data_IF_867884825080
#
_entry.id   IF_867884825080
#
_cell.length_a   1.000
_cell.length_b   1.000
_cell.length_c   1.000
_cell.angle_alpha   90.00
_cell.angle_beta   90.00
_cell.angle_gamma   90.00
#
_symmetry.space_group_name_H-M   'P 1'
#
loop_
_entity.id
_entity.type
_entity.pdbx_description
1 polymer ?
#
# COMPACT_ATOMS: atom_id res chain seq x y z
N UNK A 1 7.39 8.96 -27.20
CA UNK A 1 6.08 7.91 -26.68
C UNK A 1 6.05 6.90 -25.48
N UNK A 2 7.69 6.30 -24.71
CA UNK A 2 7.82 5.79 -23.82
C UNK A 2 7.58 6.81 -22.11
N UNK A 3 7.83 8.02 -22.35
CA UNK A 3 7.56 9.04 -21.58
C UNK A 3 5.52 9.03 -20.97
N UNK A 4 5.48 9.09 -21.86
CA UNK A 4 3.73 9.72 -21.87
C UNK A 4 3.32 8.03 -21.21
N UNK A 5 3.38 6.71 -21.39
CA UNK A 5 2.85 5.94 -20.69
C UNK A 5 3.63 5.44 -19.59
N UNK A 6 4.56 6.26 -19.17
CA UNK A 6 5.04 6.25 -17.30
C UNK A 6 4.58 7.41 -16.71
N UNK A 7 4.09 8.24 -17.51
CA UNK A 7 3.30 9.42 -16.81
C UNK A 7 1.66 8.73 -16.54
N UNK A 8 1.24 7.61 -17.29
CA UNK A 8 -0.41 7.37 -16.87
C UNK A 8 0.19 5.79 -16.19
N UNK A 9 1.28 5.32 -16.23
CA UNK A 9 1.55 3.92 -15.33
C UNK A 9 1.52 4.69 -13.49
N UNK A 10 1.72 5.59 -13.44
CA UNK A 10 2.31 6.08 -12.19
C UNK A 10 0.81 6.47 -11.31
N UNK A 11 0.08 7.61 -11.92
CA UNK A 11 -1.25 7.42 -11.46
C UNK A 11 -1.98 6.15 -11.33
N UNK A 12 -1.82 5.03 -12.54
CA UNK A 12 -2.95 4.40 -12.23
C UNK A 12 -2.47 3.35 -11.12
N UNK A 13 -1.46 2.67 -11.12
CA UNK A 13 -0.89 1.74 -9.97
C UNK A 13 -1.35 2.90 -8.44
N UNK A 14 -1.19 4.00 -8.51
CA UNK A 14 -1.34 4.92 -7.05
C UNK A 14 -2.68 4.42 -6.66
N UNK A 15 -4.33 4.69 -8.08
CA UNK A 15 -5.15 4.82 -7.68
C UNK A 15 -5.46 2.98 -7.66
N UNK A 16 -4.69 2.15 -8.40
CA UNK A 16 -4.95 0.61 -8.05
C UNK A 16 -4.75 0.03 -6.72
N UNK A 17 -3.82 0.86 -6.16
CA UNK A 17 -3.59 0.67 -4.66
C UNK A 17 -4.64 1.07 -3.51
N UNK A 18 -5.61 1.96 -4.19
CA UNK A 18 -6.51 3.06 -2.80
C UNK A 18 -7.49 2.11 -3.06
N UNK A 19 -8.09 0.99 -3.92
CA UNK A 19 -9.27 0.30 -4.33
C UNK A 19 -9.40 -0.46 -2.73
N UNK A 20 -8.55 -0.53 -2.30
CA UNK A 20 -8.44 -1.43 -0.69
C UNK A 20 -8.65 -0.45 0.06
N UNK A 21 -8.35 1.07 0.13
CA UNK A 21 -7.76 1.47 1.04
C UNK A 21 -8.74 2.23 2.05
N UNK A 22 -9.00 2.68 2.82
CA UNK A 22 -10.13 3.57 3.63
C UNK A 22 -9.58 4.82 2.91
N UNK A 23 -10.01 5.54 2.92
CA UNK A 23 -9.90 7.28 2.54
C UNK A 23 -10.29 7.70 3.42
N UNK A 24 -9.08 8.17 4.82
CA UNK A 24 -9.01 8.79 5.75
C UNK A 24 -9.47 10.27 5.78
N UNK A 25 -8.95 11.30 4.73
CA UNK A 25 -9.00 12.48 4.71
C UNK A 25 -8.57 12.82 3.30
N UNK A 26 -9.63 13.89 2.88
CA UNK A 26 -9.28 14.26 1.69
C UNK A 26 -9.76 15.36 1.42
N UNK A 27 -8.92 16.35 1.61
CA UNK A 27 -9.58 17.77 1.68
C UNK A 27 -8.07 19.06 1.27
N UNK A 28 -8.30 19.86 0.84
CA UNK A 28 -7.26 21.03 -0.75
C UNK A 28 -5.78 20.60 -0.66
N UNK A 29 -5.99 19.71 -1.57
CA UNK A 29 -5.30 18.83 -1.98
C UNK A 29 -4.40 17.94 -1.04
N UNK A 30 -4.66 17.68 -0.22
CA UNK A 30 -4.21 16.47 1.24
C UNK A 30 -5.10 15.43 1.60
N UNK A 31 -4.31 14.30 1.03
CA UNK A 31 -5.01 12.82 1.13
C UNK A 31 -4.16 11.96 2.24
N UNK A 32 -4.82 11.08 2.73
CA UNK A 32 -4.54 9.99 3.83
C UNK A 32 -5.42 9.34 3.70
N UNK A 33 -5.10 7.89 3.05
CA UNK A 33 -5.13 6.19 3.17
C UNK A 33 -4.96 5.68 4.19
N UNK A 34 -5.78 4.53 4.59
CA UNK A 34 -5.38 3.23 5.46
C UNK A 34 -5.86 2.61 4.70
N UNK A 35 -4.24 1.44 4.62
CA UNK A 35 -4.54 -0.12 4.11
C UNK A 35 -4.40 -1.04 5.00
N UNK A 36 -4.34 -1.97 5.02
CA UNK A 36 -3.68 -3.18 5.08
C UNK A 36 -4.51 -4.64 4.78
N UNK A 37 -3.84 -6.19 4.92
CA UNK A 37 -4.19 -6.69 4.91
C UNK A 37 -4.49 -7.67 6.21
N UNK A 38 -5.16 -8.88 6.26
CA UNK A 38 -4.55 -10.37 6.97
C UNK A 38 -4.74 -11.48 6.00
N UNK A 39 -3.63 -12.43 5.87
CA UNK A 39 -3.07 -13.53 5.41
C UNK A 39 -3.15 -14.54 6.53
N UNK A 40 -4.38 -15.52 6.70
CA UNK A 40 -4.09 -16.52 7.38
C UNK A 40 -3.59 -17.79 6.63
N UNK A 41 -2.29 -18.13 7.25
CA UNK A 41 -1.76 -19.17 6.20
C UNK A 41 -0.82 -20.32 7.28
N UNK A 42 -0.89 -21.66 6.42
CA UNK A 42 -0.10 -22.62 7.26
C UNK A 42 0.38 -23.63 6.21
N UNK A 43 2.18 -23.16 6.93
CA UNK A 43 2.91 -24.40 5.46
C UNK A 43 2.52 -25.91 5.66
N UNK A 44 2.95 -26.63 5.01
CA UNK A 44 2.64 -28.46 4.99
C UNK A 44 4.30 -28.20 4.37
N UNK A 45 5.03 -29.01 5.70
CA UNK A 45 6.00 -29.78 4.96
C UNK A 45 6.96 -30.77 5.93
N UNK A 46 7.70 -31.38 5.52
CA UNK A 46 8.43 -32.65 6.04
C UNK A 46 9.74 -31.56 6.84
N UNK A 47 10.13 -30.82 6.52
CA UNK A 47 10.97 -30.03 7.70
C UNK A 47 10.23 -29.17 8.67
N UNK A 48 10.79 -29.58 10.15
CA UNK A 48 10.00 -28.85 11.20
C UNK A 48 10.15 -27.34 11.54
N UNK A 49 11.49 -26.89 10.81
CA UNK A 49 11.46 -25.46 10.70
C UNK A 49 10.45 -24.70 10.05
N UNK A 50 9.98 -25.41 8.96
CA UNK A 50 9.36 -24.69 7.62
C UNK A 50 7.67 -25.22 7.95
N UNK A 51 7.30 -25.89 8.62
CA UNK A 51 6.20 -26.61 8.81
C UNK A 51 5.46 -25.63 9.64
N UNK A 52 4.35 -24.89 9.56
CA UNK A 52 3.86 -24.24 10.49
C UNK A 52 2.88 -23.00 10.09
N UNK A 53 2.44 -22.44 11.15
CA UNK A 53 1.76 -21.42 11.20
C UNK A 53 2.27 -19.83 10.07
N UNK A 54 1.86 -19.35 9.18
CA UNK A 54 2.71 -18.14 8.96
C UNK A 54 1.97 -17.12 8.55
N UNK A 55 0.83 -17.11 9.18
CA UNK A 55 -0.34 -16.03 9.45
C UNK A 55 0.21 -14.49 9.45
N UNK A 56 -0.14 -13.84 8.65
CA UNK A 56 0.36 -12.36 8.83
C UNK A 56 -0.75 -11.69 8.63
N UNK A 57 -0.49 -10.21 9.15
CA UNK A 57 -0.90 -8.82 8.76
C UNK A 57 -0.20 -7.62 8.52
N UNK A 58 -0.18 -7.16 7.59
CA UNK A 58 0.43 -5.95 7.19
C UNK A 58 -0.95 -4.70 7.35
N UNK A 59 -0.43 -3.61 7.85
CA UNK A 59 -0.73 -2.25 7.58
C UNK A 59 -0.37 -1.28 7.25
N UNK A 60 -0.61 -0.25 6.88
CA UNK A 60 0.01 1.04 6.80
C UNK A 60 -0.91 2.13 6.41
N UNK A 61 -0.02 3.28 5.78
CA UNK A 61 -0.97 4.44 5.59
C UNK A 61 -0.10 4.83 4.01
N UNK A 62 -1.23 5.91 3.43
CA UNK A 62 -0.25 6.51 2.58
C UNK A 62 -0.68 8.18 2.81
N UNK A 63 0.12 9.36 2.71
CA UNK A 63 -0.36 10.45 2.78
C UNK A 63 0.10 10.89 1.19
N UNK A 64 -0.66 11.89 0.79
CA UNK A 64 -0.47 12.61 -0.80
C UNK A 64 -0.69 14.11 -0.25
N UNK A 65 0.52 15.29 -0.62
CA UNK A 65 0.09 16.43 -0.06
C UNK A 65 0.36 17.24 -1.35
N UNK A 66 -0.48 18.23 -1.92
CA UNK A 66 -0.05 19.27 -2.91
C UNK A 66 0.49 20.52 -2.88
N UNK A 67 1.90 20.19 -3.02
CA UNK A 67 2.80 21.80 -2.58
C UNK A 67 2.26 22.60 -3.19
N UNK A 68 2.07 22.54 -4.89
CA UNK A 68 1.81 23.59 -5.47
C UNK A 68 1.20 23.13 -7.30
N UNK A 69 0.67 23.79 -7.78
CA UNK A 69 0.35 23.26 -9.33
C UNK A 69 1.02 22.11 -10.13
N UNK A 70 2.74 22.34 -9.93
CA UNK A 70 2.98 21.10 -10.43
C UNK A 70 3.82 20.60 -9.39
N UNK A 71 3.41 20.37 -8.18
CA UNK A 71 4.39 19.29 -7.17
C UNK A 71 3.46 18.94 -6.20
N UNK A 72 3.53 17.53 -5.93
CA UNK A 72 2.91 17.11 -5.02
C UNK A 72 4.31 16.00 -4.45
N UNK A 73 4.20 16.00 -3.22
CA UNK A 73 4.45 15.07 -1.88
C UNK A 73 4.02 14.07 -1.95
N UNK A 74 4.71 12.82 -2.02
CA UNK A 74 4.23 11.66 -1.52
C UNK A 74 5.17 11.14 -0.45
N UNK A 75 4.09 10.66 0.79
CA UNK A 75 4.64 9.56 1.99
C UNK A 75 3.99 8.20 1.99
N UNK A 76 4.67 7.36 2.46
CA UNK A 76 4.05 5.80 2.59
C UNK A 76 5.06 5.25 3.94
N UNK A 77 4.04 4.30 4.54
CA UNK A 77 4.50 3.59 5.80
C UNK A 77 3.61 2.40 6.37
N UNK A 78 4.33 1.38 5.83
CA UNK A 78 3.76 -0.16 6.12
C UNK A 78 4.52 -1.04 7.62
N UNK A 79 3.54 -1.59 7.98
CA UNK A 79 4.36 -2.95 8.91
C UNK A 79 3.87 -4.20 8.94
N UNK A 80 4.29 -4.87 9.39
CA UNK A 80 4.33 -6.08 8.82
C UNK A 80 3.97 -6.82 10.74
N UNK A 81 3.13 -7.63 10.62
CA UNK A 81 3.18 -8.42 12.08
C UNK A 81 3.10 -9.95 12.24
N UNK A 82 3.94 -10.59 11.73
CA UNK A 82 3.57 -12.25 11.91
C UNK A 82 3.83 -12.72 12.91
N UNK A 83 2.49 -13.74 12.82
CA UNK A 83 2.40 -14.90 14.16
C UNK A 83 3.35 -15.94 14.26
#
# INVERSE_FOLDING_TARGET
MKRKVLALVIPALLAAGAAHAAEVYNKDGNKLDLYGKVDGLHYFSDDANSDGDQTYMRMGFKGETQVNDMITGYGQWEYQVSG
#
